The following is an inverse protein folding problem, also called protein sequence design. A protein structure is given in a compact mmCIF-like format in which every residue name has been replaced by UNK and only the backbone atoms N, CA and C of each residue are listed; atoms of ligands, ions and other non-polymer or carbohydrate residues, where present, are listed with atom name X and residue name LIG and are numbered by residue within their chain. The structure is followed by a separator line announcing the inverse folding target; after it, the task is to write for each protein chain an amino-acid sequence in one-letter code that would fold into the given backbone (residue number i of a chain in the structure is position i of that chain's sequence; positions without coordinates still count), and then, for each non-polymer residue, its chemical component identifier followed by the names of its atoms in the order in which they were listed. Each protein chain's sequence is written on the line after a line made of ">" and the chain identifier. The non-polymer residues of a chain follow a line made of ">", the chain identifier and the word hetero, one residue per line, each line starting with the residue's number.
data_IF_750238984573
#
_entry.id   IF_750238984573
#
_cell.length_a   1.000
_cell.length_b   1.000
_cell.length_c   1.000
_cell.angle_alpha   90.00
_cell.angle_beta   90.00
_cell.angle_gamma   90.00
#
_symmetry.space_group_name_H-M   'P 1'
#
loop_
_entity.id
_entity.type
_entity.pdbx_description
1 polymer ?
#
# COMPACT_ATOMS: atom_id res chain seq x y z
N UNK A 1 -29.41 32.96 -25.64
CA UNK A 1 -29.83 32.51 -24.36
C UNK A 1 -30.11 31.27 -24.13
N UNK A 2 -29.23 30.86 -22.99
CA UNK A 2 -29.39 29.14 -22.53
C UNK A 2 -29.03 28.52 -23.30
N UNK A 3 -28.77 27.70 -22.54
CA UNK A 3 -27.89 26.73 -21.37
C UNK A 3 -26.96 26.12 -21.25
N UNK A 4 -26.20 26.95 -20.35
CA UNK A 4 -24.74 25.88 -19.87
C UNK A 4 -25.33 25.14 -19.03
N UNK A 5 -25.02 24.19 -20.05
CA UNK A 5 -25.39 22.38 -18.60
C UNK A 5 -23.77 21.81 -18.19
N UNK A 6 -23.62 22.40 -17.07
CA UNK A 6 -23.07 21.95 -15.80
C UNK A 6 -21.67 21.55 -16.36
N UNK A 7 -20.51 22.94 -16.23
CA UNK A 7 -19.36 22.59 -15.91
C UNK A 7 -19.20 22.57 -14.28
N UNK A 8 -19.08 21.55 -13.86
CA UNK A 8 -18.65 20.83 -12.25
C UNK A 8 -17.63 21.19 -12.40
N UNK A 9 -17.55 22.44 -11.40
CA UNK A 9 -15.87 23.24 -11.28
C UNK A 9 -15.22 21.94 -10.45
N UNK A 10 -14.68 21.16 -11.35
CA UNK A 10 -13.74 20.17 -10.19
C UNK A 10 -12.25 21.13 -9.69
N UNK A 11 -12.84 21.67 -8.49
CA UNK A 11 -11.69 21.72 -7.52
C UNK A 11 -10.54 20.82 -7.94
N UNK A 12 -9.10 21.72 -8.13
CA UNK A 12 -8.40 20.65 -8.59
C UNK A 12 -7.77 19.27 -7.89
N UNK A 13 -8.71 18.25 -8.31
CA UNK A 13 -8.91 16.56 -7.26
C UNK A 13 -7.97 15.92 -7.66
N UNK A 14 -7.48 16.42 -8.82
CA UNK A 14 -6.01 15.29 -9.84
C UNK A 14 -4.99 15.61 -9.53
N UNK A 15 -3.88 14.58 -9.75
CA UNK A 15 -2.40 14.83 -9.42
C UNK A 15 -1.61 14.29 -10.40
N UNK A 16 -1.04 15.07 -11.36
CA UNK A 16 -0.08 14.53 -12.45
C UNK A 16 0.98 13.36 -11.82
N UNK A 17 0.74 12.02 -12.51
CA UNK A 17 1.42 10.92 -11.75
C UNK A 17 2.93 11.16 -12.34
N UNK A 18 3.66 12.05 -13.22
CA UNK A 18 5.06 12.26 -13.39
C UNK A 18 5.45 12.92 -12.84
N UNK A 19 4.80 14.85 -12.31
CA UNK A 19 5.51 15.73 -11.29
C UNK A 19 4.34 16.06 -10.37
N UNK A 20 3.97 15.47 -10.20
CA UNK A 20 2.68 15.84 -8.77
C UNK A 20 1.75 16.67 -8.78
N UNK A 21 2.29 17.61 -9.98
CA UNK A 21 1.54 19.16 -10.30
C UNK A 21 -0.03 18.83 -10.23
N UNK A 22 -0.57 19.87 -9.65
CA UNK A 22 -2.21 19.07 -9.56
C UNK A 22 -2.96 19.29 -11.22
N UNK A 23 -3.98 19.39 -11.12
CA UNK A 23 -4.52 19.62 -12.36
C UNK A 23 -6.47 19.07 -12.20
N UNK A 24 -6.79 20.04 -13.29
CA UNK A 24 -8.65 20.47 -12.88
C UNK A 24 -9.06 19.14 -13.86
N UNK A 25 -8.35 18.44 -14.73
CA UNK A 25 -9.02 17.19 -15.40
C UNK A 25 -8.12 16.08 -15.66
N UNK A 26 -8.48 15.53 -15.99
CA UNK A 26 -7.68 13.88 -15.93
C UNK A 26 -7.64 13.41 -17.69
N UNK A 27 -8.78 13.52 -18.20
CA UNK A 27 -9.36 13.47 -19.77
C UNK A 27 -10.03 14.24 -20.30
N UNK A 28 -10.11 14.85 -21.54
CA UNK A 28 -11.16 15.07 -22.30
C UNK A 28 -12.01 14.29 -23.13
N UNK A 29 -13.78 14.18 -22.86
CA UNK A 29 -14.24 13.47 -23.36
C UNK A 29 -14.82 14.26 -24.71
N UNK A 30 -15.05 13.95 -25.91
CA UNK A 30 -15.04 14.22 -27.32
C UNK A 30 -16.80 13.90 -27.53
N UNK A 31 -17.57 14.65 -28.34
CA UNK A 31 -19.11 13.72 -28.59
C UNK A 31 -18.77 12.89 -29.46
N UNK A 32 -17.77 12.30 -30.00
CA UNK A 32 -17.90 11.15 -30.75
C UNK A 32 -16.90 9.72 -29.85
N UNK A 33 -17.41 10.16 -29.08
CA UNK A 33 -16.86 8.72 -28.02
C UNK A 33 -15.60 8.92 -27.69
N UNK A 34 -14.51 9.62 -28.79
CA UNK A 34 -13.24 9.41 -28.28
C UNK A 34 -13.04 9.84 -27.11
N UNK A 35 -12.01 9.47 -26.27
CA UNK A 35 -11.02 10.38 -25.04
C UNK A 35 -10.07 10.64 -25.15
N UNK A 36 -9.30 11.65 -25.15
CA UNK A 36 -7.88 12.47 -24.87
C UNK A 36 -7.14 12.33 -23.58
N UNK A 37 -6.28 12.47 -23.31
CA UNK A 37 -5.74 12.69 -21.88
C UNK A 37 -4.96 14.28 -22.08
N UNK A 38 -5.47 14.78 -20.42
CA UNK A 38 -4.75 16.27 -20.49
C UNK A 38 -3.58 16.12 -20.05
N UNK A 39 -2.83 16.86 -21.40
CA UNK A 39 -1.40 17.41 -20.69
C UNK A 39 -1.20 18.28 -20.20
N UNK A 40 -0.37 17.72 -18.87
CA UNK A 40 0.31 18.44 -18.11
C UNK A 40 0.64 20.01 -17.84
N UNK A 41 0.00 21.34 -17.55
CA UNK A 41 0.83 22.47 -17.61
C UNK A 41 2.21 22.49 -17.72
N UNK A 42 2.46 21.54 -16.36
CA UNK A 42 4.32 21.73 -15.79
C UNK A 42 5.21 21.10 -16.81
N UNK A 43 4.49 19.83 -16.82
CA UNK A 43 5.42 18.98 -17.66
C UNK A 43 5.13 18.74 -19.17
N UNK A 44 3.95 18.54 -19.19
CA UNK A 44 3.76 18.79 -20.88
C UNK A 44 3.37 17.44 -21.36
N UNK A 45 3.66 16.30 -20.02
CA UNK A 45 3.01 14.92 -20.63
C UNK A 45 1.72 14.55 -20.17
N UNK A 46 0.98 13.53 -20.75
CA UNK A 46 0.02 13.05 -19.74
C UNK A 46 -0.53 13.21 -17.84
N UNK A 47 -1.41 13.83 -17.93
CA UNK A 47 -1.82 13.97 -16.37
C UNK A 47 -1.53 12.43 -16.11
N UNK A 48 -2.43 11.56 -16.11
CA UNK A 48 -2.19 10.10 -16.05
C UNK A 48 -2.56 9.48 -17.67
N UNK A 49 -1.88 8.02 -17.62
CA UNK A 49 -1.76 7.56 -19.00
C UNK A 49 -2.41 5.82 -18.28
N UNK A 50 -2.68 6.10 -17.59
CA UNK A 50 -3.03 4.51 -16.84
C UNK A 50 -4.52 4.06 -16.85
N UNK A 51 -5.26 5.51 -17.30
CA UNK A 51 -6.70 5.27 -17.33
C UNK A 51 -7.03 4.83 -18.40
N UNK A 52 -6.34 4.81 -19.56
CA UNK A 52 -6.57 4.15 -20.88
C UNK A 52 -6.02 2.56 -20.43
N UNK A 53 -5.49 2.39 -19.73
CA UNK A 53 -5.17 1.10 -19.29
C UNK A 53 -5.99 -0.26 -18.53
N UNK A 54 -5.73 -1.51 -18.75
CA UNK A 54 -6.89 -2.51 -17.86
C UNK A 54 -5.97 -2.60 -16.55
N UNK A 55 -7.05 -2.77 -15.40
CA UNK A 55 -6.24 -2.53 -13.82
C UNK A 55 -5.36 -3.71 -14.22
N UNK A 56 -5.01 -4.83 -14.89
CA UNK A 56 -4.28 -6.30 -15.16
C UNK A 56 -3.17 -5.36 -14.82
N UNK A 57 -2.55 -4.50 -16.36
CA UNK A 57 -1.53 -3.86 -16.30
C UNK A 57 -0.96 -2.82 -15.20
N UNK A 58 -1.84 -2.01 -14.77
CA UNK A 58 -1.79 -0.91 -13.57
C UNK A 58 -1.42 -2.17 -12.37
N UNK A 59 -1.57 -3.06 -12.16
CA UNK A 59 -1.20 -4.17 -11.28
C UNK A 59 0.36 -5.03 -11.31
N UNK A 60 0.42 -5.25 -12.83
CA UNK A 60 1.73 -5.66 -13.05
C UNK A 60 3.02 -4.52 -12.90
N UNK A 61 2.64 -2.99 -13.16
CA UNK A 61 3.73 -1.95 -12.96
C UNK A 61 3.22 -1.70 -11.33
N UNK A 62 2.74 -1.87 -10.42
CA UNK A 62 2.72 -1.56 -9.30
C UNK A 62 3.75 -2.82 -8.55
N UNK A 63 3.25 -3.96 -9.13
CA UNK A 63 4.87 -5.23 -8.80
C UNK A 63 6.15 -5.03 -8.93
N UNK A 64 6.06 -4.19 -10.34
CA UNK A 64 7.48 -3.85 -10.90
C UNK A 64 8.11 -2.60 -10.01
N UNK A 65 7.00 -1.82 -9.11
CA UNK A 65 7.85 -0.80 -8.09
C UNK A 65 7.56 0.65 -9.06
N UNK A 66 6.85 0.51 -10.29
CA UNK A 66 7.06 1.40 -10.51
C UNK A 66 6.12 3.00 -10.36
N UNK A 67 6.35 4.10 -9.39
CA UNK A 67 6.09 5.03 -8.74
C UNK A 67 4.85 5.90 -10.11
N UNK A 68 4.75 5.60 -10.73
CA UNK A 68 3.59 5.97 -11.95
C UNK A 68 2.20 5.80 -11.50
N UNK A 69 2.25 4.11 -11.12
CA UNK A 69 1.06 3.46 -10.76
C UNK A 69 0.54 3.62 -9.69
N UNK A 70 1.68 3.84 -8.23
CA UNK A 70 1.51 4.10 -7.21
C UNK A 70 0.56 5.28 -7.09
N UNK A 71 1.27 6.46 -8.00
CA UNK A 71 0.57 7.57 -7.92
C UNK A 71 -0.88 7.45 -8.17
N UNK A 72 -1.22 6.76 -9.76
CA UNK A 72 -2.42 6.41 -9.95
C UNK A 72 -3.56 6.24 -9.09
N UNK A 73 -2.59 4.87 -8.67
CA UNK A 73 -3.83 4.24 -7.52
C UNK A 73 -4.04 5.12 -6.19
N UNK A 74 -3.25 5.59 -5.62
CA UNK A 74 -3.32 6.61 -4.51
C UNK A 74 -4.20 8.02 -4.94
N UNK A 75 -3.25 8.37 -6.08
CA UNK A 75 -4.22 10.11 -5.93
C UNK A 75 -5.28 10.44 -6.76
N UNK A 76 -5.38 9.54 -7.97
CA UNK A 76 -6.40 9.39 -9.05
C UNK A 76 -7.53 8.57 -9.01
N UNK A 77 -7.33 7.87 -8.48
CA UNK A 77 -8.02 6.44 -8.14
C UNK A 77 -9.46 6.29 -6.98
N UNK A 78 -10.74 6.81 -6.78
CA UNK A 78 -11.50 6.32 -5.82
C UNK A 78 -11.68 4.74 -5.28
N UNK A 79 -10.62 4.69 -4.16
CA UNK A 79 -10.77 2.74 -4.21
C UNK A 79 -11.96 2.87 -2.76
N UNK A 80 -12.96 2.90 -3.07
CA UNK A 80 -14.05 2.35 -1.57
C UNK A 80 -13.81 1.34 -1.28
N UNK A 81 -13.23 0.42 -1.54
CA UNK A 81 -12.78 -1.29 -1.43
C UNK A 81 -11.30 -1.48 -0.35
N UNK A 82 -10.61 -0.56 -0.09
CA UNK A 82 -9.14 -0.42 -0.04
C UNK A 82 -9.61 -0.92 0.97
N UNK A 83 -10.06 -1.01 2.07
CA UNK A 83 -10.35 -1.41 3.52
C UNK A 83 -10.73 -3.20 3.84
N UNK A 84 -11.21 -3.85 2.79
CA UNK A 84 -11.89 -5.27 2.25
C UNK A 84 -10.23 -5.96 2.40
N UNK A 85 -9.34 -4.85 1.43
CA UNK A 85 -7.98 -5.28 0.88
C UNK A 85 -7.32 -5.54 1.90
N UNK A 86 -7.15 -4.45 2.65
CA UNK A 86 -6.42 -4.69 4.15
C UNK A 86 -6.73 -5.55 5.25
N UNK A 87 -8.09 -6.25 5.58
CA UNK A 87 -8.12 -7.15 5.96
C UNK A 87 -7.74 -8.53 5.42
N UNK A 88 -7.78 -8.68 4.38
CA UNK A 88 -7.36 -9.76 3.07
C UNK A 88 -5.13 -9.68 3.48
N UNK A 89 -4.06 -8.58 3.69
CA UNK A 89 -3.38 -8.59 3.90
C UNK A 89 -2.85 -8.54 5.00
N UNK A 90 -3.78 -8.22 6.23
CA UNK A 90 -3.63 -8.84 7.62
C UNK A 90 -3.78 -10.45 7.72
N UNK A 91 -5.00 -10.69 7.10
CA UNK A 91 -4.84 -12.43 7.49
C UNK A 91 -3.40 -13.06 6.38
N UNK A 92 -3.44 -12.83 5.22
CA UNK A 92 -2.05 -12.91 4.79
C UNK A 92 -0.31 -13.09 5.82
N UNK A 93 -0.45 -12.19 6.42
CA UNK A 93 0.62 -11.65 7.41
C UNK A 93 -0.04 -13.00 8.55
N UNK A 94 -0.90 -12.94 8.86
CA UNK A 94 -0.74 -13.36 10.08
C UNK A 94 -1.20 -15.12 10.11
N UNK A 95 -1.14 -15.50 8.53
CA UNK A 95 -1.24 -16.72 8.31
C UNK A 95 0.29 -17.26 7.83
N UNK A 96 1.06 -16.27 7.73
CA UNK A 96 2.53 -16.13 7.22
C UNK A 96 3.10 -16.75 8.51
N UNK A 97 2.58 -15.94 9.50
CA UNK A 97 3.32 -16.21 10.71
C UNK A 97 2.92 -17.47 11.73
N UNK A 98 1.45 -17.77 11.28
CA UNK A 98 1.07 -19.19 12.12
C UNK A 98 1.79 -20.29 11.61
N UNK A 99 1.93 -20.52 9.99
CA UNK A 99 2.45 -21.32 9.50
C UNK A 99 4.09 -21.33 9.92
N UNK A 100 5.04 -20.53 10.04
CA UNK A 100 6.14 -20.36 10.57
C UNK A 100 5.73 -21.16 11.75
N UNK A 101 5.41 -20.82 12.76
CA UNK A 101 5.47 -21.09 13.94
C UNK A 101 4.74 -22.66 14.55
N UNK A 102 3.94 -23.01 13.60
CA UNK A 102 3.56 -24.48 13.12
C UNK A 102 5.05 -25.43 12.55
N UNK A 103 5.30 -24.92 12.19
CA UNK A 103 6.62 -25.84 11.29
C UNK A 103 7.65 -25.67 12.23
N UNK A 104 8.47 -24.70 13.49
CA UNK A 104 8.92 -25.15 14.12
C UNK A 104 8.07 -25.64 15.82
N UNK A 105 7.07 -25.52 15.95
CA UNK A 105 6.67 -26.43 17.39
C UNK A 105 6.45 -27.71 16.73
N UNK A 106 6.32 -28.16 15.55
CA UNK A 106 5.83 -30.03 15.91
C UNK A 106 4.22 -30.30 16.36
N UNK A 107 3.99 -31.35 16.36
CA UNK A 107 2.79 -32.09 16.77
C UNK A 107 2.08 -31.56 17.56
N UNK A 108 0.91 -30.68 18.24
CA UNK A 108 1.19 -29.99 19.13
C UNK A 108 -0.83 -30.46 18.93
N UNK A 109 -1.64 -30.19 19.94
CA UNK A 109 -3.05 -30.02 19.71
C UNK A 109 -4.00 -29.53 19.14
N UNK A 110 -4.55 -29.42 18.70
CA UNK A 110 -6.24 -29.09 17.33
C UNK A 110 -6.17 -27.76 18.42
N UNK A 111 -6.15 -27.77 19.31
CA UNK A 111 -6.86 -26.44 20.52
C UNK A 111 -5.61 -25.59 20.98
N UNK A 112 -4.27 -26.33 20.72
CA UNK A 112 -3.14 -24.92 20.75
C UNK A 112 -2.94 -24.58 19.98
N UNK A 113 -3.06 -25.46 18.54
CA UNK A 113 -2.87 -25.19 17.30
C UNK A 113 -3.49 -23.41 16.82
N UNK A 114 -5.04 -23.71 17.26
CA UNK A 114 -5.82 -22.63 16.99
C UNK A 114 -5.94 -21.69 17.97
N UNK A 115 -5.32 -21.48 19.24
CA UNK A 115 -5.16 -20.51 20.20
C UNK A 115 -3.54 -19.41 19.12
N UNK A 116 -2.57 -20.81 18.82
CA UNK A 116 -1.58 -19.53 18.32
C UNK A 116 -1.78 -19.08 17.05
N UNK A 117 -3.15 -19.28 16.56
CA UNK A 117 -3.38 -18.80 15.43
C UNK A 117 -4.02 -17.11 15.65
N UNK A 118 -4.56 -17.12 16.80
CA UNK A 118 -5.40 -15.70 17.59
C UNK A 118 -3.93 -14.90 17.94
N UNK A 119 -3.07 -15.43 18.60
CA UNK A 119 -1.78 -14.81 18.96
C UNK A 119 -1.54 -14.39 17.91
N UNK A 120 -0.84 -14.92 16.28
CA UNK A 120 -0.16 -14.26 15.32
C UNK A 120 -1.18 -13.87 14.72
N UNK A 121 -2.72 -13.63 14.92
CA UNK A 121 -3.44 -12.44 14.62
C UNK A 121 -3.41 -11.04 15.03
N UNK A 122 -3.33 -11.11 16.71
CA UNK A 122 -3.35 -9.99 17.33
C UNK A 122 -1.84 -9.38 17.11
N UNK A 123 -0.54 -10.42 17.35
CA UNK A 123 0.77 -9.87 16.06
C UNK A 123 0.52 -8.88 15.03
N UNK A 124 0.05 -9.69 14.46
CA UNK A 124 -0.26 -8.73 13.28
C UNK A 124 -0.65 -7.26 13.27
N UNK A 125 -2.13 -7.27 13.69
CA UNK A 125 -2.81 -6.72 14.14
C UNK A 125 -1.90 -5.14 14.88
N UNK A 126 -1.33 -5.80 15.79
CA UNK A 126 -0.75 -4.73 16.36
C UNK A 126 0.86 -4.50 16.19
N UNK A 127 1.38 -4.53 14.83
CA UNK A 127 2.31 -4.45 13.89
C UNK A 127 1.70 -3.77 12.93
N UNK A 128 1.16 -4.40 12.24
CA UNK A 128 0.00 -3.22 11.55
C UNK A 128 -0.21 -1.89 11.60
N UNK A 129 -1.29 -2.19 12.98
CA UNK A 129 -1.55 -0.96 13.23
C UNK A 129 -0.50 0.19 14.06
N UNK A 130 -0.01 -0.60 14.47
CA UNK A 130 1.68 0.51 15.01
C UNK A 130 2.20 1.48 13.95
N UNK A 131 2.65 0.52 12.74
CA UNK A 131 2.77 0.91 11.64
C UNK A 131 2.37 2.00 10.87
N UNK A 132 0.88 1.94 11.01
CA UNK A 132 0.42 2.68 10.49
C UNK A 132 -0.24 4.27 11.41
N UNK A 133 -0.09 4.27 12.83
CA UNK A 133 0.37 5.10 13.69
C UNK A 133 1.48 5.99 13.38
N UNK A 134 2.59 5.34 13.35
CA UNK A 134 3.68 5.84 12.90
C UNK A 134 3.97 6.61 11.95
N UNK A 135 3.53 6.23 10.62
CA UNK A 135 3.21 6.46 9.34
C UNK A 135 2.82 8.21 9.37
N UNK A 136 1.35 7.74 10.17
CA UNK A 136 0.41 9.15 10.26
C UNK A 136 1.32 10.38 10.83
N UNK A 137 1.61 9.79 12.03
CA UNK A 137 2.72 11.33 12.88
C UNK A 137 3.78 11.48 12.20
N UNK A 138 4.22 10.42 11.24
CA UNK A 138 5.46 11.40 11.09
C UNK A 138 5.21 12.09 9.13
N UNK A 139 3.87 11.78 8.29
CA UNK A 139 3.42 12.25 7.31
C UNK A 139 2.96 13.98 7.80
N UNK A 140 2.11 13.65 9.08
CA UNK A 140 1.32 14.95 9.55
C UNK A 140 2.23 15.88 9.86
N UNK A 141 3.46 16.01 10.50
CA UNK A 141 4.21 16.66 10.44
C UNK A 141 5.60 17.37 9.65
N UNK A 142 5.22 16.51 8.61
CA UNK A 142 5.86 17.06 6.68
C UNK A 142 4.78 17.41 6.47
N UNK A 143 3.14 17.15 6.18
CA UNK A 143 2.19 17.51 5.18
C UNK A 143 1.12 17.77 5.94
N UNK A 144 0.30 19.19 6.02
CA UNK A 144 -0.74 19.50 7.13
C UNK A 144 -2.04 18.98 6.54
N UNK A 145 -2.28 18.37 5.44
CA UNK A 145 -3.57 18.30 4.48
C UNK A 145 -3.87 17.01 4.33
N UNK A 146 -3.85 15.97 5.14
CA UNK A 146 -3.88 14.80 4.56
C UNK A 146 -5.25 13.59 5.18
N UNK A 147 -6.55 13.13 4.33
CA UNK A 147 -7.17 12.71 4.89
C UNK A 147 -6.86 11.09 5.80
N UNK A 148 -7.32 10.76 6.60
CA UNK A 148 -7.11 9.42 7.19
C UNK A 148 -7.41 8.51 6.02
N UNK A 149 -8.26 8.54 5.43
CA UNK A 149 -9.01 7.53 4.21
C UNK A 149 -7.85 7.31 3.08
N UNK A 150 -7.23 8.32 2.79
CA UNK A 150 -6.04 8.14 1.72
C UNK A 150 -4.67 7.61 2.72
N UNK A 151 -4.30 7.83 4.17
CA UNK A 151 -3.30 6.96 4.64
C UNK A 151 -3.69 5.58 4.80
N UNK A 152 -4.85 5.25 5.24
CA UNK A 152 -5.50 3.99 5.21
C UNK A 152 -5.23 2.99 3.85
N UNK A 153 -5.20 3.87 2.75
CA UNK A 153 -4.61 3.95 1.43
C UNK A 153 -3.73 3.11 0.83
N UNK A 154 -2.63 4.23 1.46
CA UNK A 154 -1.53 4.24 1.26
C UNK A 154 -0.71 3.23 1.95
N UNK A 155 -1.06 3.06 3.29
CA UNK A 155 -0.84 1.58 3.93
C UNK A 155 -1.05 0.26 3.00
N UNK A 156 -2.18 -0.03 3.02
CA UNK A 156 -3.10 -1.08 2.13
C UNK A 156 -2.19 -1.28 0.97
N UNK A 157 -1.86 -0.28 -0.01
CA UNK A 157 -1.40 -0.63 -1.02
C UNK A 157 0.41 -0.60 -0.59
N UNK A 158 1.19 -0.52 0.21
CA UNK A 158 2.46 -0.95 0.95
C UNK A 158 2.08 -2.62 1.16
N UNK A 159 1.11 -2.87 1.90
CA UNK A 159 0.97 -3.97 2.52
C UNK A 159 0.74 -5.00 1.24
N UNK A 160 0.68 -4.99 0.27
CA UNK A 160 0.04 -6.31 -0.88
C UNK A 160 1.16 -7.37 -0.95
N UNK A 161 2.33 -7.26 -0.75
CA UNK A 161 3.38 -8.43 -1.00
C UNK A 161 3.14 -9.44 0.14
N UNK A 162 2.05 -9.05 1.13
CA UNK A 162 1.95 -9.76 2.21
C UNK A 162 1.47 -11.43 1.72
N UNK A 163 0.70 -11.10 0.10
CA UNK A 163 0.34 -12.38 -0.66
C UNK A 163 0.99 -13.19 -1.25
N UNK A 164 2.21 -12.03 -1.46
CA UNK A 164 3.28 -13.20 -2.03
C UNK A 164 4.28 -14.15 -0.95
N UNK A 165 4.15 -13.61 0.34
CA UNK A 165 4.39 -14.41 1.44
C UNK A 165 3.70 -15.86 1.66
N UNK A 166 2.10 -15.84 1.45
CA UNK A 166 1.61 -16.68 1.29
C UNK A 166 1.14 -17.67 0.13
N UNK A 167 1.68 -17.05 -1.13
CA UNK A 167 2.24 -17.58 -2.54
C UNK A 167 2.91 -18.89 -2.39
N UNK A 168 4.25 -17.95 -1.27
CA UNK A 168 5.79 -19.19 -1.13
C UNK A 168 5.52 -20.21 -0.38
N UNK A 169 4.39 -20.36 0.55
CA UNK A 169 4.08 -21.44 1.09
C UNK A 169 3.71 -22.68 -0.33
N UNK A 170 2.66 -22.54 -0.72
CA UNK A 170 2.42 -23.13 -2.00
C UNK A 170 3.21 -24.18 -2.56
N UNK A 171 4.47 -23.39 -3.20
CA UNK A 171 5.79 -23.87 -3.54
C UNK A 171 6.53 -23.78 -2.63
N UNK A 172 6.31 -24.28 -1.42
CA UNK A 172 7.33 -24.66 -0.12
C UNK A 172 8.38 -23.83 -0.35
N UNK A 173 8.58 -22.30 -0.80
CA UNK A 173 9.80 -21.47 -0.59
C UNK A 173 9.86 -20.72 0.86
N UNK A 174 8.90 -20.91 1.65
CA UNK A 174 8.89 -20.13 3.04
C UNK A 174 9.93 -20.52 3.85
N UNK A 175 10.72 -22.02 3.13
CA UNK A 175 11.68 -22.12 4.56
C UNK A 175 13.03 -21.42 3.93
N UNK A 176 12.73 -21.02 2.85
CA UNK A 176 14.04 -20.69 1.93
C UNK A 176 14.45 -19.39 2.63
N UNK A 177 15.69 -19.10 3.25
CA UNK A 177 15.85 -17.34 3.71
C UNK A 177 15.70 -16.48 2.74
N UNK A 178 16.38 -16.85 1.60
CA UNK A 178 16.68 -15.89 0.76
C UNK A 178 15.04 -15.30 0.07
N UNK A 179 14.30 -16.33 -0.25
CA UNK A 179 12.93 -15.61 -0.86
C UNK A 179 11.96 -14.90 0.61
N UNK A 180 12.23 -15.55 1.93
CA UNK A 180 11.73 -14.71 3.13
C UNK A 180 12.23 -12.84 2.60
N UNK A 181 14.32 -12.98 2.92
CA UNK A 181 14.52 -11.73 2.77
C UNK A 181 13.92 -11.20 1.60
N UNK A 182 13.90 -11.88 0.65
CA UNK A 182 13.07 -11.19 -0.83
C UNK A 182 11.87 -10.41 -0.35
N UNK A 183 10.83 -11.35 0.07
CA UNK A 183 9.52 -10.56 0.09
C UNK A 183 9.47 -9.61 1.69
N UNK A 184 10.36 -9.75 2.58
CA UNK A 184 10.38 -8.57 3.42
C UNK A 184 11.01 -7.38 2.73
N UNK A 185 12.07 -7.54 2.00
CA UNK A 185 12.46 -6.33 1.41
C UNK A 185 11.77 -5.72 0.12
N UNK A 186 10.24 -5.99 -0.44
CA UNK A 186 9.74 -6.04 -1.70
C UNK A 186 8.40 -5.30 -0.39
N UNK A 187 7.97 -5.70 0.72
CA UNK A 187 7.14 -4.82 1.42
C UNK A 187 7.27 -3.68 1.61
N UNK A 188 8.65 -3.37 2.00
CA UNK A 188 9.26 -2.43 2.19
C UNK A 188 9.86 -1.10 1.49
N UNK A 189 10.30 -1.95 0.25
CA UNK A 189 10.44 -0.89 -0.97
C UNK A 189 8.87 -0.61 -1.38
N UNK A 190 7.92 -1.48 -1.08
CA UNK A 190 6.32 -0.66 -1.34
C UNK A 190 5.96 -0.17 -0.34
N UNK A 191 6.35 0.32 0.81
CA UNK A 191 5.93 1.14 1.65
C UNK A 191 6.65 2.56 1.25
N UNK A 192 8.24 2.36 1.17
CA UNK A 192 8.88 3.38 0.35
C UNK A 192 8.54 4.06 -0.83
N UNK A 193 7.95 3.25 -2.13
CA UNK A 193 7.45 3.77 -3.14
C UNK A 193 5.77 4.07 -2.86
N UNK A 194 5.27 3.66 -1.70
CA UNK A 194 3.59 4.58 -1.68
C UNK A 194 3.93 6.03 -0.33
N UNK A 195 4.93 5.46 0.69
CA UNK A 195 5.08 7.02 1.13
C UNK A 195 6.05 8.27 0.04
N UNK A 196 6.29 7.37 -0.82
CA UNK A 196 6.81 8.97 -1.59
C UNK A 196 6.03 9.26 -2.73
N UNK A 197 4.92 8.32 -3.26
CA UNK A 197 4.22 9.01 -3.73
C UNK A 197 3.01 9.92 -3.23
N UNK A 198 2.61 9.35 -2.25
CA UNK A 198 2.26 10.21 -0.97
C UNK A 198 2.92 12.02 -0.71
N UNK A 199 3.78 11.97 -0.47
CA UNK A 199 4.54 12.98 0.14
C UNK A 199 5.88 13.01 -1.00
N UNK A 200 5.28 13.96 -1.94
CA UNK A 200 6.31 14.69 -2.72
C UNK A 200 8.19 15.08 -2.53
N UNK A 201 8.28 14.37 -1.61
CA UNK A 201 9.66 14.61 -0.46
C UNK A 201 10.79 13.73 -1.25
N UNK A 202 11.65 13.82 -0.40
CA UNK A 202 13.00 13.17 -1.22
C UNK A 202 12.98 11.98 -0.74
N UNK A 203 13.57 10.83 -1.86
CA UNK A 203 13.72 9.54 -0.93
C UNK A 203 14.04 9.42 -0.09
N UNK A 204 15.40 9.75 0.03
CA UNK A 204 15.87 9.30 1.94
C UNK A 204 15.03 9.73 2.83
N UNK A 205 13.75 10.53 2.82
CA UNK A 205 12.81 11.15 3.86
C UNK A 205 12.05 10.06 4.04
N UNK A 206 11.53 9.18 2.76
CA UNK A 206 10.45 8.40 2.72
C UNK A 206 11.05 7.64 3.42
N UNK A 207 12.50 6.68 3.17
CA UNK A 207 13.16 5.88 3.70
C UNK A 207 13.17 5.96 5.40
N UNK A 208 13.87 7.08 5.53
CA UNK A 208 13.99 7.17 7.11
C UNK A 208 12.47 7.24 7.72
N UNK A 209 11.32 7.84 7.08
CA UNK A 209 9.80 7.13 8.20
C UNK A 209 9.41 5.89 7.98
N UNK A 210 9.74 5.15 6.62
CA UNK A 210 9.42 4.12 6.46
C UNK A 210 10.12 2.89 7.46
N UNK A 211 11.30 3.16 7.39
CA UNK A 211 12.41 2.30 8.02
C UNK A 211 11.92 2.70 9.75
N UNK A 212 11.90 3.80 10.14
CA UNK A 212 11.53 3.92 11.57
C UNK A 212 10.18 3.72 12.18
N UNK A 213 8.39 3.66 11.13
CA UNK A 213 7.93 2.95 11.15
C UNK A 213 8.06 1.32 11.44
N UNK A 214 8.95 0.86 10.64
CA UNK A 214 8.97 -0.69 10.55
C UNK A 214 10.04 -1.06 11.75
N UNK A 215 10.66 -0.39 12.11
CA UNK A 215 11.73 -0.99 13.01
C UNK A 215 10.52 -0.92 14.98
N UNK A 216 9.58 0.54 14.93
CA UNK A 216 8.47 0.35 15.68
C UNK A 216 7.68 -0.52 15.93
N UNK A 217 7.30 -1.03 14.71
CA UNK A 217 6.49 -2.47 14.20
C UNK A 217 7.16 -3.40 15.04
N UNK A 218 8.24 -4.02 14.10
CA UNK A 218 9.04 -5.16 14.33
C UNK A 218 9.33 -5.08 16.00
N UNK A 219 10.20 -4.00 16.76
CA UNK A 219 9.75 -4.11 18.04
C UNK A 219 8.66 -4.71 18.76
N UNK A 220 7.55 -3.83 18.69
CA UNK A 220 6.00 -4.35 19.02
C UNK A 220 5.77 -5.84 18.85
N UNK A 221 6.74 -6.42 17.64
CA UNK A 221 6.16 -7.90 17.42
C UNK A 221 7.34 -8.76 18.05
N UNK A 222 8.48 -8.41 18.42
CA UNK A 222 9.57 -8.97 19.53
C UNK A 222 8.91 -9.40 20.69
N UNK A 223 8.72 -7.65 21.32
CA UNK A 223 7.83 -7.50 22.81
C UNK A 223 6.61 -8.94 22.62
N UNK A 224 5.89 -8.61 21.89
CA UNK A 224 4.96 -9.78 21.74
C UNK A 224 5.25 -10.95 22.35
N UNK A 225 6.46 -11.54 21.01
CA UNK A 225 6.74 -12.82 21.03
C UNK A 225 7.66 -12.84 22.49
N UNK A 226 8.24 -12.30 23.09
CA UNK A 226 8.62 -11.93 24.35
C UNK A 226 7.52 -12.76 25.75
N UNK A 227 6.65 -12.26 25.65
CA UNK A 227 5.27 -11.96 26.74
C UNK A 227 4.46 -12.95 26.24
N UNK A 228 4.68 -13.64 24.85
CA UNK A 228 3.85 -15.29 24.44
C UNK A 228 4.54 -16.23 24.83
N UNK A 229 5.52 -16.48 24.99
CA UNK A 229 6.49 -17.95 25.10
C UNK A 229 7.21 -17.85 26.77
N UNK A 230 6.35 -16.97 27.45
CA UNK A 230 6.35 -17.57 29.12
C UNK A 230 5.35 -18.13 29.63
#
# INVERSE_FOLDING_TARGET
>A
MEKKRGMRVAEDEYICINCCHPSSSLFLKYSDNGIRLTPCSNCGKAVDVYIEYDIVLVIIDLMLQYIGAYRHFLMNTSNRHCHKLCIIFMLCDAYSKWIRQRIMSGNENAYDLEWKFYECLLQSWLEMASFMIVLTLLSSQTSTKFSINKMVQTFCVGSYGNVFAVLSIIWHLHLVWSYRMLTELFVFISHVQTQRALCSGTLIRSILVVLTATVVSRSIGLLMDSYCFI
#
